data_IF_926004399281
#
_entry.id   IF_926004399281
#
_cell.length_a   1.000
_cell.length_b   1.000
_cell.length_c   1.000
_cell.angle_alpha   90.00
_cell.angle_beta   90.00
_cell.angle_gamma   90.00
#
_symmetry.space_group_name_H-M   'P 1'
#
loop_
_entity.id
_entity.type
_entity.pdbx_description
1 polymer ?
#
# COMPACT_ATOMS: atom_id res chain seq x y z
N UNK A 1 1.69 21.91 1.13
CA UNK A 1 2.17 20.78 2.15
C UNK A 1 2.75 19.63 0.92
N UNK A 2 3.77 19.00 2.12
CA UNK A 2 4.29 17.87 1.31
C UNK A 2 3.12 16.41 0.96
N UNK A 3 3.12 16.09 -0.48
CA UNK A 3 2.37 15.14 -0.52
C UNK A 3 2.44 13.54 0.60
N UNK A 4 1.59 12.83 1.59
CA UNK A 4 1.53 11.85 2.15
C UNK A 4 2.08 10.28 0.98
N UNK A 5 3.74 9.94 1.36
CA UNK A 5 4.05 8.79 0.93
C UNK A 5 3.18 7.73 1.23
N UNK A 6 2.57 6.98 0.49
CA UNK A 6 1.54 6.29 0.62
C UNK A 6 2.21 4.76 -0.07
N UNK A 7 2.04 3.37 0.99
CA UNK A 7 1.81 2.22 0.67
C UNK A 7 0.54 1.83 0.59
N UNK A 8 0.37 0.44 -0.49
CA UNK A 8 -0.97 -0.11 -0.15
C UNK A 8 -0.87 -1.57 -0.03
N UNK A 9 -1.42 -2.04 1.09
CA UNK A 9 -1.08 -4.01 1.31
C UNK A 9 -2.95 -4.31 0.20
N UNK A 10 -2.64 -5.46 -0.53
CA UNK A 10 -3.74 -5.81 -1.39
C UNK A 10 -3.58 -4.83 -2.59
N UNK A 11 -4.19 -5.47 -3.75
CA UNK A 11 -4.03 -4.78 -5.01
C UNK A 11 -5.55 -5.41 -5.45
N UNK A 12 -6.59 -6.06 -4.70
CA UNK A 12 -8.12 -6.38 -5.19
C UNK A 12 -8.80 -5.26 -5.39
N UNK A 13 -10.21 -5.47 -4.83
CA UNK A 13 -11.47 -4.55 -5.54
C UNK A 13 -11.20 -3.71 -4.27
N UNK A 14 -10.75 -3.37 -3.25
CA UNK A 14 -10.36 -2.65 -2.39
C UNK A 14 -9.37 -1.51 -2.72
N UNK A 15 -8.11 -2.18 -2.43
CA UNK A 15 -6.88 -1.99 -3.31
C UNK A 15 -6.71 -1.05 -4.17
N UNK A 16 -7.11 -1.90 -5.93
CA UNK A 16 -7.46 -1.42 -7.36
C UNK A 16 -8.54 -0.14 -7.32
N UNK A 17 -9.63 -0.48 -6.66
CA UNK A 17 -10.67 0.22 -7.54
C UNK A 17 -11.37 1.21 -6.46
N UNK A 18 -10.81 1.54 -5.25
CA UNK A 18 -11.14 1.99 -4.22
C UNK A 18 -9.79 2.96 -4.06
N UNK A 19 -8.64 2.57 -3.36
CA UNK A 19 -7.75 3.26 -2.86
C UNK A 19 -6.74 3.85 -3.94
N UNK A 20 -6.15 3.22 -4.52
CA UNK A 20 -5.28 3.66 -5.61
C UNK A 20 -6.16 4.33 -6.36
N UNK A 21 -7.27 4.25 -6.90
CA UNK A 21 -8.18 4.98 -8.02
C UNK A 21 -8.36 6.55 -7.60
N UNK A 22 -8.90 6.52 -6.05
CA UNK A 22 -8.80 7.82 -5.69
C UNK A 22 -7.56 8.31 -5.42
N UNK A 23 -6.93 7.96 -4.31
CA UNK A 23 -5.19 8.61 -4.55
C UNK A 23 -4.43 9.14 -5.29
N UNK A 24 -4.55 8.38 -6.83
CA UNK A 24 -4.15 8.84 -8.28
C UNK A 24 -5.19 10.35 -8.45
N UNK A 25 -6.31 10.22 -8.33
CA UNK A 25 -7.09 11.68 -8.31
C UNK A 25 -6.13 13.10 -7.47
N UNK A 26 -5.68 12.54 -6.47
CA UNK A 26 -5.38 13.73 -5.33
C UNK A 26 -3.60 13.56 -5.43
N UNK A 27 -3.31 13.91 -6.76
CA UNK A 27 -1.60 13.78 -6.73
C UNK A 27 -0.88 14.78 -5.89
N UNK A 28 -1.82 15.85 -5.44
CA UNK A 28 -0.99 16.87 -4.42
C UNK A 28 -0.91 16.88 -3.25
N UNK A 29 -1.75 15.90 -2.77
CA UNK A 29 -1.98 15.34 -1.45
C UNK A 29 -1.15 13.34 -1.05
N UNK A 30 -1.06 13.04 -1.97
CA UNK A 30 -0.86 11.77 -1.87
C UNK A 30 0.46 11.52 -2.89
N UNK A 31 1.07 10.34 -2.58
CA UNK A 31 1.59 9.81 -3.85
C UNK A 31 2.24 8.32 -3.58
N UNK A 32 1.29 7.55 -4.21
CA UNK A 32 1.85 6.13 -3.66
C UNK A 32 3.04 5.46 -4.27
N UNK A 33 4.09 5.38 -3.09
CA UNK A 33 5.01 4.78 -3.63
C UNK A 33 5.57 3.25 -3.36
N UNK A 34 4.71 2.75 -2.65
CA UNK A 34 4.94 1.00 -2.52
C UNK A 34 3.74 0.24 -3.15
N UNK A 35 3.89 -0.98 -2.90
CA UNK A 35 2.35 -1.58 -3.01
C UNK A 35 3.59 -3.05 -2.22
N UNK A 36 2.32 -3.68 -1.84
CA UNK A 36 2.59 -5.35 -1.19
C UNK A 36 1.65 -6.11 -1.93
N UNK A 37 2.09 -7.13 -2.65
CA UNK A 37 0.84 -8.23 -3.07
C UNK A 37 1.93 -9.49 -3.12
N UNK A 38 0.82 -10.60 -2.68
CA UNK A 38 1.36 -11.87 -2.75
C UNK A 38 0.85 -12.44 -3.84
N UNK A 39 -0.10 -12.62 -4.49
CA UNK A 39 -0.57 -12.86 -5.62
C UNK A 39 0.43 -12.05 -7.09
N UNK A 40 1.29 -12.89 -7.82
CA UNK A 40 2.42 -12.39 -8.72
C UNK A 40 1.24 -11.95 -10.03
N UNK A 41 0.06 -12.62 -10.53
CA UNK A 41 -0.57 -11.99 -11.18
C UNK A 41 -1.15 -10.34 -10.98
N UNK A 42 -1.44 -10.15 -10.01
CA UNK A 42 -2.02 -8.94 -9.04
C UNK A 42 -0.47 -7.80 -9.06
N UNK A 43 0.68 -8.63 -8.85
CA UNK A 43 1.96 -7.33 -8.59
C UNK A 43 2.20 -7.33 -10.23
N UNK A 44 2.33 -8.13 -11.42
CA UNK A 44 2.48 -8.09 -13.06
C UNK A 44 1.13 -6.64 -13.38
N UNK A 45 -0.23 -6.65 -12.59
CA UNK A 45 -1.16 -5.98 -12.78
C UNK A 45 -0.15 -4.38 -12.39
N UNK A 46 -0.14 -4.33 -11.25
CA UNK A 46 0.80 -3.03 -10.53
C UNK A 46 1.41 -2.43 -10.97
N UNK A 47 2.62 -3.53 -11.71
CA UNK A 47 3.57 -2.77 -12.58
C UNK A 47 3.13 -2.57 -13.70
N UNK A 48 1.77 -2.84 -14.64
CA UNK A 48 1.59 -2.23 -15.74
C UNK A 48 0.85 -1.06 -15.86
N UNK A 49 0.09 -0.73 -14.26
CA UNK A 49 -0.56 -0.14 -14.42
C UNK A 49 -0.19 1.00 -13.40
N UNK A 50 0.79 0.85 -12.85
CA UNK A 50 1.14 2.15 -11.93
C UNK A 50 2.91 2.10 -12.15
N UNK A 51 3.44 1.32 -12.88
CA UNK A 51 4.64 1.21 -13.18
C UNK A 51 5.55 1.28 -11.82
N UNK A 52 5.24 0.62 -10.77
CA UNK A 52 5.73 0.28 -9.71
C UNK A 52 5.92 -1.13 -9.72
N UNK A 53 7.11 -1.79 -8.96
CA UNK A 53 7.39 -3.00 -8.66
C UNK A 53 6.99 -3.24 -7.27
N UNK A 54 5.52 -4.25 -6.93
CA UNK A 54 5.32 -4.25 -5.83
C UNK A 54 6.06 -5.33 -5.11
N UNK A 55 6.32 -5.45 -3.69
CA UNK A 55 6.79 -6.50 -3.09
C UNK A 55 5.85 -7.60 -2.28
N UNK A 56 6.05 -8.68 -2.29
CA UNK A 56 5.24 -9.93 -1.74
C UNK A 56 5.03 -10.24 -0.55
N UNK A 57 5.49 -9.07 0.58
CA UNK A 57 5.30 -9.27 1.98
C UNK A 57 5.55 -7.90 2.92
N UNK A 58 4.98 -8.08 3.76
CA UNK A 58 4.82 -7.01 4.47
C UNK A 58 6.02 -6.23 5.30
N UNK A 59 6.85 -7.49 5.43
CA UNK A 59 8.05 -7.14 6.10
C UNK A 59 8.68 -6.03 5.29
N UNK A 60 9.22 -6.23 4.06
CA UNK A 60 9.54 -5.40 3.05
C UNK A 60 9.12 -3.77 3.75
N UNK A 61 8.23 -3.39 4.20
CA UNK A 61 7.45 -2.01 4.57
C UNK A 61 8.24 -1.20 5.59
N UNK A 62 8.30 -2.47 6.75
CA UNK A 62 9.01 -2.24 7.46
C UNK A 62 10.47 -1.48 7.90
N UNK A 63 11.39 -1.62 6.85
CA UNK A 63 12.41 -1.25 7.05
C UNK A 63 12.57 0.26 6.02
N UNK A 64 11.65 0.55 5.61
CA UNK A 64 11.29 1.86 4.79
C UNK A 64 11.07 3.06 5.73
N UNK A 65 11.68 4.05 5.36
CA UNK A 65 11.95 5.33 5.94
C UNK A 65 10.90 6.29 4.90
N UNK A 66 10.59 5.89 3.54
CA UNK A 66 9.75 6.39 3.43
C UNK A 66 8.75 6.80 2.98
N UNK A 67 7.77 6.52 4.10
CA UNK A 67 6.55 6.40 4.36
C UNK A 67 5.70 6.81 5.57
N UNK A 68 4.77 7.58 5.13
CA UNK A 68 4.03 8.56 5.90
C UNK A 68 2.73 7.64 5.96
N UNK A 69 1.94 6.88 5.44
CA UNK A 69 0.80 6.27 5.56
C UNK A 69 0.88 4.71 4.73
N UNK A 70 0.32 3.86 5.90
CA UNK A 70 0.08 2.26 5.11
C UNK A 70 -1.48 2.16 5.05
N UNK A 71 -1.94 1.99 3.34
CA UNK A 71 -3.51 1.64 3.18
C UNK A 71 -3.18 0.03 3.42
N UNK A 72 -4.24 -0.70 4.58
CA UNK A 72 -4.41 -2.19 4.53
C UNK A 72 -5.99 -2.40 4.27
N UNK A 73 -5.92 -2.98 2.72
CA UNK A 73 -6.78 -3.42 2.23
C UNK A 73 -6.11 -4.68 1.72
N UNK A 74 -5.80 -5.86 2.32
CA UNK A 74 -5.76 -6.71 2.48
C UNK A 74 -7.07 -7.77 2.75
N UNK A 75 -7.07 -9.17 2.73
CA UNK A 75 -8.66 -9.87 2.81
C UNK A 75 -8.65 -9.14 4.80
N UNK A 76 -9.71 -9.45 4.98
CA UNK A 76 -10.32 -9.10 6.15
C UNK A 76 -9.48 -9.55 7.46
N UNK A 77 -9.92 -10.88 7.43
CA UNK A 77 -9.12 -11.57 8.33
C UNK A 77 -7.34 -11.01 8.90
N UNK A 78 -6.89 -10.76 7.65
CA UNK A 78 -5.58 -10.42 7.86
C UNK A 78 -5.30 -8.75 8.19
N UNK A 79 -6.29 -8.12 8.64
CA UNK A 79 -6.43 -6.38 8.37
C UNK A 79 -5.77 -6.46 9.76
N UNK A 80 -5.81 -7.20 11.07
CA UNK A 80 -5.80 -6.67 12.81
C UNK A 80 -4.00 -7.09 12.44
N UNK A 81 -3.71 -8.23 12.21
CA UNK A 81 -2.20 -8.83 12.33
C UNK A 81 -1.46 -8.21 11.03
N UNK A 82 -1.63 -7.55 10.06
CA UNK A 82 -1.05 -6.58 9.21
C UNK A 82 -1.13 -5.11 9.88
N UNK A 83 -2.27 -4.41 10.40
CA UNK A 83 -2.08 -3.19 10.64
C UNK A 83 -1.49 -3.14 12.39
N UNK A 84 -1.22 -4.08 13.24
CA UNK A 84 -0.70 -4.42 14.39
C UNK A 84 1.09 -4.62 13.72
N UNK A 85 1.54 -5.01 12.89
CA UNK A 85 2.53 -5.26 12.81
C UNK A 85 3.49 -3.78 12.18
N UNK A 86 2.39 -2.95 11.69
CA UNK A 86 2.79 -1.93 10.82
C UNK A 86 2.80 -0.59 12.14
N UNK A 87 1.53 -0.96 13.41
CA UNK A 87 1.55 0.15 14.18
C UNK A 87 2.76 -0.26 15.30
N UNK A 88 3.01 -1.44 15.43
CA UNK A 88 4.44 -1.58 16.41
C UNK A 88 5.80 -1.14 16.12
N UNK A 89 5.64 -0.69 14.45
CA UNK A 89 6.87 -0.16 13.75
C UNK A 89 6.55 1.42 14.15
N UNK A 90 5.78 2.10 14.74
CA UNK A 90 5.50 3.31 14.64
C UNK A 90 4.99 3.84 13.06
N UNK A 91 4.41 3.24 12.32
CA UNK A 91 3.36 3.43 11.25
C UNK A 91 2.36 3.97 11.00
N UNK A 92 1.82 5.10 10.55
CA UNK A 92 0.22 5.74 10.75
C UNK A 92 -0.46 4.18 9.31
N UNK A 93 -1.78 4.13 9.57
CA UNK A 93 -1.88 2.72 9.40
C UNK A 93 -3.47 3.45 8.88
N UNK A 94 -4.62 2.92 7.72
CA UNK A 94 -5.75 3.28 7.06
C UNK A 94 -6.12 1.70 7.02
#
# INVERSE_FOLDING_TARGET
MKAIRTAIIGYGRSGRNIHTHLLRQLPDLYQIVAYVESDPERRAMIKAEMNIDAENRIESLLERDDLDLVVVASYSDDHAENSKTLLRKGMTVL
#
